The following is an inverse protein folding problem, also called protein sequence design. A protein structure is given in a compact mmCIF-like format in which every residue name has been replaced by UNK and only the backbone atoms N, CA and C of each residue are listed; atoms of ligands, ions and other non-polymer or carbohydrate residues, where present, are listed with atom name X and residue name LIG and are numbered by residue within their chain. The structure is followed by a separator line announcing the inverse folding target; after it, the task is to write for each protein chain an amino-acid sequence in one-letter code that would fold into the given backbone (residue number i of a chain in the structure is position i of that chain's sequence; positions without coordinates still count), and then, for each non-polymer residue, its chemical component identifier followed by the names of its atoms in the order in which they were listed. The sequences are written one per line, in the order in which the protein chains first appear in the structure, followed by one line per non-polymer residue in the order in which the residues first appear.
data_IF_379166781702
#
_entry.id   IF_379166781702
#
_cell.length_a   1.000
_cell.length_b   1.000
_cell.length_c   1.000
_cell.angle_alpha   90.00
_cell.angle_beta   90.00
_cell.angle_gamma   90.00
#
_symmetry.space_group_name_H-M   'P 1'
#
loop_
_entity.id
_entity.type
_entity.pdbx_description
1 polymer ?
#
# COMPACT_ATOMS: atom_id res chain seq x y z
N UNK A 1 -10.90 35.01 -17.29
CA UNK A 1 -9.68 35.47 -16.13
C UNK A 1 -10.34 34.82 -15.18
N UNK A 2 -9.90 33.77 -14.56
CA UNK A 2 -9.11 32.64 -15.01
C UNK A 2 -8.60 32.81 -13.62
N UNK A 3 -8.84 32.78 -12.12
CA UNK A 3 -8.23 32.60 -11.30
C UNK A 3 -8.45 30.66 -11.13
N UNK A 4 -7.37 30.02 -11.54
CA UNK A 4 -6.50 28.75 -11.14
C UNK A 4 -5.88 29.03 -9.60
N UNK A 5 -6.29 28.82 -8.65
CA UNK A 5 -5.72 29.50 -7.73
C UNK A 5 -4.47 28.24 -7.42
N UNK A 6 -3.11 28.54 -7.44
CA UNK A 6 -2.35 28.30 -7.67
C UNK A 6 -1.78 27.18 -6.63
N UNK A 7 -2.52 25.62 -7.00
CA UNK A 7 -2.12 25.01 -6.02
C UNK A 7 -0.64 24.52 -5.82
N UNK A 8 -0.25 24.79 -4.16
CA UNK A 8 0.90 24.96 -3.92
C UNK A 8 2.03 23.83 -4.33
N UNK A 9 2.65 23.53 -5.02
CA UNK A 9 3.42 22.74 -5.32
C UNK A 9 3.96 22.08 -3.64
N UNK A 10 3.48 21.11 -3.75
CA UNK A 10 4.19 20.28 -2.56
C UNK A 10 5.51 19.79 -3.17
N UNK A 11 6.85 20.07 -2.15
CA UNK A 11 7.84 20.19 -2.57
C UNK A 11 8.38 18.66 -2.18
N UNK A 12 8.28 17.89 -3.44
CA UNK A 12 8.91 16.20 -3.55
C UNK A 12 10.32 16.58 -3.34
N UNK A 13 11.49 16.50 -2.52
CA UNK A 13 12.67 15.81 -2.60
C UNK A 13 12.79 14.60 -2.74
N UNK A 14 13.84 14.53 -3.69
CA UNK A 14 14.22 13.10 -3.95
C UNK A 14 15.20 12.55 -3.45
N UNK A 15 15.40 11.09 -2.95
CA UNK A 15 16.79 11.17 -2.20
C UNK A 15 17.36 9.71 -2.43
N UNK A 16 18.92 9.84 -2.07
CA UNK A 16 19.40 8.78 -2.77
C UNK A 16 19.67 7.96 -1.77
N UNK A 17 20.06 6.55 -2.00
CA UNK A 17 20.31 5.50 -0.91
C UNK A 17 21.82 6.03 -0.13
N UNK A 18 22.35 7.00 -0.34
CA UNK A 18 23.52 7.29 0.34
C UNK A 18 23.43 8.56 1.05
N UNK A 19 22.42 9.29 1.03
CA UNK A 19 21.99 11.03 1.46
C UNK A 19 21.69 10.93 2.78
N UNK A 20 20.89 9.77 3.32
CA UNK A 20 20.16 9.23 4.51
C UNK A 20 21.24 9.55 5.62
N UNK A 21 20.82 11.20 5.72
CA UNK A 21 21.15 11.15 7.72
C UNK A 21 20.44 11.54 8.76
N UNK A 22 20.57 11.50 10.11
CA UNK A 22 19.34 11.55 11.01
C UNK A 22 18.47 12.52 11.18
N UNK A 23 18.96 13.76 10.60
CA UNK A 23 17.44 15.10 10.35
C UNK A 23 17.11 14.55 9.40
N UNK A 24 17.72 14.31 8.27
CA UNK A 24 16.81 13.97 7.29
C UNK A 24 15.42 12.55 8.08
N UNK A 25 15.73 11.40 8.34
CA UNK A 25 15.16 10.59 9.40
C UNK A 25 14.16 11.21 10.28
N UNK A 26 14.94 12.39 10.73
CA UNK A 26 13.21 13.20 11.72
C UNK A 26 12.62 13.40 10.76
N UNK A 27 12.62 14.25 9.84
CA UNK A 27 11.54 15.22 8.61
C UNK A 27 10.85 14.36 8.11
N UNK A 28 11.59 13.11 7.63
CA UNK A 28 10.36 12.02 6.79
C UNK A 28 9.84 11.49 8.23
N UNK A 29 9.59 11.36 9.23
CA UNK A 29 8.64 11.19 10.57
C UNK A 29 7.45 11.80 10.17
N UNK A 30 7.72 13.39 10.18
CA UNK A 30 6.53 14.39 10.09
C UNK A 30 6.21 14.46 8.57
N UNK A 31 6.28 14.02 7.69
CA UNK A 31 6.31 14.03 6.17
C UNK A 31 5.61 12.74 5.50
N UNK A 32 5.21 13.03 4.21
CA UNK A 32 4.74 11.68 3.27
C UNK A 32 5.91 11.32 2.63
N UNK A 33 6.27 10.17 2.15
CA UNK A 33 7.61 8.89 1.86
C UNK A 33 7.13 8.39 0.36
N UNK A 34 7.32 8.45 -0.38
CA UNK A 34 7.21 7.79 -1.95
C UNK A 34 8.45 7.09 -2.17
N UNK A 35 8.44 6.05 -2.02
CA UNK A 35 9.56 4.92 -2.82
C UNK A 35 8.99 4.38 -3.90
N UNK A 36 9.57 4.02 -4.77
CA UNK A 36 9.65 2.67 -5.63
C UNK A 36 9.73 1.50 -4.80
N UNK A 37 8.58 0.55 -5.03
CA UNK A 37 8.92 -0.87 -4.35
C UNK A 37 8.35 -1.79 -5.77
N UNK A 38 9.78 -2.63 -5.99
CA UNK A 38 9.62 -4.01 -6.62
C UNK A 38 8.51 -4.38 -5.98
N UNK A 39 7.40 -4.51 -6.52
CA UNK A 39 6.27 -5.07 -5.90
C UNK A 39 5.04 -5.62 -7.19
N UNK A 40 4.54 -6.84 -7.36
CA UNK A 40 3.68 -7.52 -8.01
C UNK A 40 2.35 -6.48 -7.91
N UNK A 41 1.21 -5.90 -8.56
CA UNK A 41 0.17 -6.03 -8.46
C UNK A 41 -0.31 -6.57 -9.43
N UNK A 42 -1.80 -7.31 -8.49
CA UNK A 42 -2.46 -8.12 -9.02
C UNK A 42 -4.20 -7.42 -8.72
N UNK A 43 -4.90 -7.58 -9.88
CA UNK A 43 -6.38 -7.31 -9.48
C UNK A 43 -7.32 -8.77 -9.36
N UNK A 44 -7.80 -9.17 -8.41
CA UNK A 44 -9.06 -10.52 -8.43
C UNK A 44 -10.55 -9.55 -8.25
N UNK A 45 -11.23 -10.14 -9.48
CA UNK A 45 -12.71 -9.32 -9.80
C UNK A 45 -13.40 -10.88 -10.02
N UNK A 46 -14.73 -10.52 -9.50
CA UNK A 46 -15.83 -11.49 -9.47
C UNK A 46 -16.50 -11.35 -8.24
N UNK A 47 -17.49 -12.35 -8.53
CA UNK A 47 -18.38 -11.91 -7.10
C UNK A 47 -18.15 -12.95 -5.81
N UNK A 48 -16.98 -13.95 -6.38
CA UNK A 48 -16.29 -14.38 -4.87
C UNK A 48 -14.78 -14.17 -4.53
N UNK A 49 -14.40 -13.12 -5.32
CA UNK A 49 -13.20 -12.08 -5.29
C UNK A 49 -12.43 -12.08 -3.49
N UNK A 50 -13.46 -12.06 -2.63
CA UNK A 50 -13.13 -11.73 -1.18
C UNK A 50 -13.70 -12.63 -0.60
N UNK A 51 -14.44 -13.72 -0.51
CA UNK A 51 -14.32 -15.16 0.01
C UNK A 51 -13.15 -16.17 -0.59
N UNK A 52 -12.62 -16.00 -2.18
CA UNK A 52 -11.81 -16.61 -2.48
C UNK A 52 -10.45 -16.07 -1.62
N UNK A 53 -9.77 -15.02 -1.58
CA UNK A 53 -8.91 -14.21 -0.92
C UNK A 53 -8.86 -14.34 0.96
N UNK A 54 -9.90 -14.48 1.20
CA UNK A 54 -9.77 -14.36 2.85
C UNK A 54 -9.57 -15.91 3.30
N UNK A 55 -9.51 -16.76 2.55
CA UNK A 55 -9.31 -18.53 2.46
C UNK A 55 -7.28 -18.44 2.20
N UNK A 56 -6.80 -16.99 1.65
CA UNK A 56 -5.25 -17.49 1.29
C UNK A 56 -4.76 -16.49 2.33
N UNK A 57 -4.93 -15.55 2.66
CA UNK A 57 -4.29 -14.71 3.70
C UNK A 57 -4.15 -14.74 4.96
N UNK A 58 -3.65 -14.31 5.57
CA UNK A 58 -3.32 -14.49 7.59
C UNK A 58 -4.54 -13.63 8.02
N UNK A 59 -4.47 -12.66 7.54
CA UNK A 59 -5.68 -11.61 8.07
C UNK A 59 -6.80 -12.02 7.27
N UNK A 60 -7.53 -10.66 8.29
CA UNK A 60 -9.33 -10.51 7.74
C UNK A 60 -9.53 -9.34 6.86
N UNK A 61 -9.60 -9.88 5.00
CA UNK A 61 -9.82 -8.88 3.84
C UNK A 61 -11.44 -8.44 4.32
N UNK A 62 -12.34 -9.25 4.82
CA UNK A 62 -13.49 -8.69 4.77
C UNK A 62 -14.14 -7.42 5.97
N UNK A 63 -13.53 -8.38 7.20
CA UNK A 63 -13.97 -6.76 8.01
C UNK A 63 -13.84 -5.35 8.24
N UNK A 64 -12.33 -5.08 7.50
CA UNK A 64 -11.56 -3.77 7.51
C UNK A 64 -12.54 -2.86 6.50
N UNK A 65 -13.32 -3.75 5.17
CA UNK A 65 -14.68 -2.96 4.38
C UNK A 65 -13.87 -2.33 2.92
N UNK A 66 -14.76 -1.87 2.55
CA UNK A 66 -14.59 -0.97 0.96
C UNK A 66 -13.54 0.25 1.42
N UNK A 67 -11.72 0.19 0.55
CA UNK A 67 -11.03 1.51 0.68
C UNK A 67 -10.14 1.24 1.89
N UNK A 68 -9.99 0.41 2.68
CA UNK A 68 -9.28 -0.64 3.40
C UNK A 68 -8.11 -1.05 2.68
N UNK A 69 -6.84 -0.99 3.62
CA UNK A 69 -5.64 -1.80 3.05
C UNK A 69 -5.53 -2.59 4.53
N UNK A 70 -4.90 -4.20 4.29
CA UNK A 70 -4.61 -4.84 5.42
C UNK A 70 -3.21 -5.35 4.94
N UNK A 71 -2.05 -5.48 5.44
CA UNK A 71 -0.79 -6.38 5.47
C UNK A 71 -1.52 -7.80 5.88
N UNK A 72 -0.65 -8.70 5.47
CA UNK A 72 -0.65 -10.19 5.28
C UNK A 72 -0.14 -11.02 4.41
N UNK A 73 0.17 -12.22 5.04
CA UNK A 73 0.64 -13.34 3.98
C UNK A 73 -0.14 -14.53 3.68
N UNK A 74 0.47 -15.21 2.36
CA UNK A 74 0.02 -16.22 1.99
C UNK A 74 0.86 -17.35 2.79
N UNK A 75 -0.07 -18.23 2.96
CA UNK A 75 1.24 -19.46 3.84
C UNK A 75 1.06 -20.74 3.24
N UNK A 76 1.66 -21.74 3.14
CA UNK A 76 1.72 -23.37 2.86
C UNK A 76 0.74 -23.92 3.77
N UNK A 77 0.44 -25.04 3.40
CA UNK A 77 -0.46 -25.44 4.50
C UNK A 77 0.04 -25.87 6.14
N UNK A 78 1.40 -25.62 5.78
CA UNK A 78 2.57 -26.17 7.52
C UNK A 78 2.68 -24.73 7.95
N UNK A 79 2.11 -23.36 7.51
CA UNK A 79 2.38 -22.34 8.29
C UNK A 79 3.86 -21.70 7.48
N UNK A 80 4.53 -21.87 6.58
CA UNK A 80 5.49 -21.19 5.94
C UNK A 80 5.13 -19.55 5.28
N UNK A 81 5.69 -19.15 5.39
CA UNK A 81 5.12 -18.04 3.80
C UNK A 81 5.83 -18.15 3.06
N UNK A 82 4.72 -18.07 1.88
CA UNK A 82 5.04 -17.98 0.48
C UNK A 82 5.57 -16.72 -0.04
N UNK A 83 4.50 -15.10 0.05
CA UNK A 83 4.80 -14.18 -0.20
C UNK A 83 3.79 -13.31 0.62
N UNK A 84 4.20 -12.00 1.10
CA UNK A 84 3.34 -11.13 1.80
C UNK A 84 3.37 -9.84 1.15
N UNK A 85 1.82 -9.02 1.71
CA UNK A 85 1.77 -7.92 0.88
C UNK A 85 0.42 -7.40 1.49
N UNK A 86 0.43 -6.16 0.90
CA UNK A 86 -0.77 -4.61 1.07
C UNK A 86 -1.99 -5.77 0.00
N UNK A 87 -2.88 -5.96 0.64
CA UNK A 87 -4.47 -6.06 0.05
C UNK A 87 -5.43 -5.18 0.59
N UNK A 88 -5.96 -4.88 -1.10
CA UNK A 88 -7.24 -3.85 -0.88
C UNK A 88 -7.98 -4.13 -1.55
N UNK A 89 -9.43 -3.48 -0.84
CA UNK A 89 -10.45 -3.33 -1.66
C UNK A 89 -10.94 -2.37 -1.97
N UNK A 90 -10.85 -2.69 -3.53
CA UNK A 90 -10.70 -1.26 -4.23
C UNK A 90 -12.75 -1.08 -4.42
N UNK A 91 -13.43 -0.04 -4.61
CA UNK A 91 -14.77 -0.56 -4.77
C UNK A 91 -14.57 -0.61 -6.43
N UNK A 92 -15.14 -1.08 -7.22
CA UNK A 92 -15.22 -0.75 -8.50
C UNK A 92 -16.51 0.49 -8.75
N UNK A 93 -16.28 1.37 -8.72
CA UNK A 93 -17.45 2.32 -9.49
C UNK A 93 -17.86 2.03 -10.72
#
# INVERSE_FOLDING_TARGET
MTDREAEALVPVARVEPGEINPGLVTALQTAAVVCRAETGVLTLTGPGAVTCFQGLLTNDVELPGDGSFVYGALLTPKGMIVVDGWAARIDTT
#
